data_IF_826236178823
#
_entry.id   IF_826236178823
#
_cell.length_a   1.000
_cell.length_b   1.000
_cell.length_c   1.000
_cell.angle_alpha   90.00
_cell.angle_beta   90.00
_cell.angle_gamma   90.00
#
_symmetry.space_group_name_H-M   'P 1'
#
loop_
_entity.id
_entity.type
_entity.pdbx_description
1 polymer ?
#
# COMPACT_ATOMS: atom_id res chain seq x y z
N UNK A 1 -1.70 10.55 -6.10
CA UNK A 1 -1.54 9.35 -6.75
C UNK A 1 -0.07 9.05 -7.00
N UNK A 2 -0.32 7.32 -7.15
CA UNK A 2 1.30 6.49 -7.36
C UNK A 2 1.88 6.83 -8.97
N UNK A 3 3.40 7.08 -8.43
CA UNK A 3 4.43 7.07 -9.80
C UNK A 3 4.27 5.93 -10.28
N UNK A 4 4.66 5.38 -11.51
CA UNK A 4 5.20 4.23 -11.35
C UNK A 4 6.16 4.45 -12.93
N UNK A 5 7.37 4.24 -12.82
CA UNK A 5 8.48 4.69 -14.11
C UNK A 5 8.52 3.35 -14.82
N UNK A 6 8.24 3.10 -16.10
CA UNK A 6 8.17 1.94 -16.99
C UNK A 6 9.65 2.39 -17.55
N UNK A 7 10.43 1.31 -17.77
CA UNK A 7 11.51 0.78 -18.09
C UNK A 7 11.57 0.04 -19.34
N UNK A 8 11.72 -0.17 -20.87
CA UNK A 8 11.71 -0.98 -21.58
C UNK A 8 11.83 -0.86 -22.58
N UNK A 9 13.11 -1.36 -23.88
CA UNK A 9 13.17 -0.21 -24.65
C UNK A 9 12.09 -0.70 -26.30
N UNK A 10 11.09 -1.42 -26.18
CA UNK A 10 9.82 -1.73 -26.76
C UNK A 10 9.00 -0.75 -26.28
N UNK A 11 8.71 -0.05 -27.47
CA UNK A 11 7.46 0.99 -27.19
C UNK A 11 6.36 0.53 -26.98
N UNK A 12 6.07 -0.74 -27.92
CA UNK A 12 4.81 -1.37 -27.60
C UNK A 12 4.35 -1.43 -26.79
N UNK A 13 5.31 -2.08 -25.70
CA UNK A 13 5.42 -2.61 -24.41
C UNK A 13 4.90 -1.77 -23.40
N UNK A 14 5.93 -0.21 -23.18
CA UNK A 14 4.99 0.71 -22.68
C UNK A 14 4.08 1.31 -23.27
N UNK A 15 3.58 1.51 -23.77
CA UNK A 15 2.12 2.06 -24.72
C UNK A 15 0.86 0.90 -23.79
N UNK A 16 1.35 -0.57 -23.90
CA UNK A 16 0.35 -1.47 -23.49
C UNK A 16 0.80 -1.44 -21.72
N UNK A 17 1.61 -0.74 -21.17
CA UNK A 17 1.49 -1.25 -19.85
C UNK A 17 1.20 0.24 -19.21
N UNK A 18 1.12 1.85 -20.10
CA UNK A 18 0.15 2.40 -19.73
C UNK A 18 -1.22 2.43 -19.49
N UNK A 19 -1.94 1.89 -21.07
CA UNK A 19 -2.86 1.47 -21.26
C UNK A 19 -3.63 0.66 -19.85
N UNK A 20 -2.80 -0.28 -19.10
CA UNK A 20 -3.18 -1.26 -17.97
C UNK A 20 -3.44 -0.17 -16.93
N UNK A 21 -2.27 0.76 -16.52
CA UNK A 21 -1.89 1.43 -15.71
C UNK A 21 -2.80 2.55 -15.11
N UNK A 22 -2.84 3.44 -16.08
CA UNK A 22 -3.69 4.65 -16.28
C UNK A 22 -5.17 4.71 -15.56
N UNK A 23 -5.69 3.29 -16.42
CA UNK A 23 -7.45 3.44 -15.60
C UNK A 23 -7.36 3.29 -14.10
N UNK A 24 -6.37 2.63 -13.57
CA UNK A 24 -6.06 2.17 -12.20
C UNK A 24 -5.40 3.18 -11.36
N UNK A 25 -5.64 4.35 -11.99
CA UNK A 25 -5.13 5.65 -11.11
C UNK A 25 -3.64 5.80 -10.61
N UNK A 26 -3.10 5.17 -11.77
CA UNK A 26 -1.30 5.39 -11.72
C UNK A 26 -0.80 6.47 -12.43
N UNK A 27 0.19 7.68 -12.23
CA UNK A 27 0.91 8.28 -13.06
C UNK A 27 2.12 7.77 -13.80
N UNK A 28 2.04 7.58 -14.76
CA UNK A 28 3.46 6.25 -15.56
C UNK A 28 4.04 7.87 -16.58
N UNK A 29 5.41 7.21 -16.38
CA UNK A 29 6.65 7.93 -16.64
C UNK A 29 7.37 6.78 -17.62
N UNK A 30 7.65 7.21 -19.06
CA UNK A 30 8.26 5.89 -19.97
C UNK A 30 9.58 6.50 -20.56
N UNK A 31 10.67 5.52 -20.30
CA UNK A 31 11.93 5.65 -20.22
C UNK A 31 12.47 4.35 -21.41
N UNK A 32 13.32 4.50 -22.28
CA UNK A 32 13.44 3.30 -23.31
C UNK A 32 14.87 2.82 -23.04
N UNK A 33 15.51 3.29 -21.76
CA UNK A 33 16.62 2.41 -21.65
C UNK A 33 17.34 2.26 -20.06
N UNK A 34 18.25 1.25 -20.13
CA UNK A 34 18.40 1.44 -18.06
C UNK A 34 19.29 2.95 -17.93
N UNK A 35 19.39 3.21 -18.73
CA UNK A 35 20.25 4.59 -18.61
C UNK A 35 19.42 5.76 -18.04
N UNK A 36 18.38 6.06 -18.87
CA UNK A 36 17.51 6.92 -18.97
C UNK A 36 16.35 6.43 -17.86
N UNK A 37 16.15 5.69 -17.43
CA UNK A 37 15.60 4.66 -16.07
C UNK A 37 16.67 5.25 -14.96
N UNK A 38 18.31 4.45 -14.96
CA UNK A 38 19.00 5.35 -13.83
C UNK A 38 19.10 6.71 -13.46
N UNK A 39 18.83 7.74 -14.73
CA UNK A 39 18.83 9.28 -14.48
C UNK A 39 17.49 9.63 -14.07
N UNK A 40 16.41 9.07 -14.34
CA UNK A 40 15.04 9.51 -13.80
C UNK A 40 15.14 9.27 -12.29
N UNK A 41 15.80 8.05 -12.14
CA UNK A 41 15.47 7.87 -10.74
C UNK A 41 16.17 8.83 -9.45
N UNK A 42 17.54 9.50 -9.92
CA UNK A 42 18.37 10.38 -9.27
C UNK A 42 17.91 11.53 -9.22
N UNK A 43 16.98 12.01 -10.25
CA UNK A 43 16.29 13.52 -9.85
C UNK A 43 14.35 13.29 -9.31
N UNK A 44 14.15 12.46 -10.04
CA UNK A 44 12.85 12.31 -9.55
C UNK A 44 12.56 10.95 -8.57
N UNK A 45 11.15 11.24 -7.75
CA UNK A 45 10.74 9.91 -6.93
C UNK A 45 9.85 9.28 -7.38
N UNK A 46 10.02 7.83 -7.79
CA UNK A 46 8.73 7.21 -8.05
C UNK A 46 8.22 6.00 -6.69
N UNK A 47 7.20 5.25 -6.84
CA UNK A 47 6.90 4.43 -5.75
C UNK A 47 7.10 2.92 -6.34
N UNK A 48 7.75 2.75 -7.85
CA UNK A 48 7.61 1.49 -7.90
C UNK A 48 8.54 2.03 -9.67
N UNK A 49 9.06 0.76 -10.02
CA UNK A 49 9.57 0.66 -11.43
C UNK A 49 9.16 -0.44 -12.00
N UNK A 50 8.63 -0.61 -13.20
CA UNK A 50 8.89 -1.69 -14.11
C UNK A 50 9.51 -1.37 -14.85
N UNK A 51 10.45 -2.52 -14.61
CA UNK A 51 11.64 -2.91 -15.37
C UNK A 51 12.05 -4.40 -16.35
N UNK A 52 12.39 -4.30 -17.90
CA UNK A 52 12.38 -5.01 -18.72
C UNK A 52 13.76 -5.72 -18.46
N UNK A 53 13.81 -6.64 -18.20
CA UNK A 53 15.40 -7.55 -18.18
C UNK A 53 16.03 -7.41 -19.37
N UNK A 54 15.62 -7.96 -20.79
CA UNK A 54 15.44 -7.72 -22.34
C UNK A 54 16.19 -6.18 -22.51
N UNK A 55 17.00 -5.68 -22.60
CA UNK A 55 17.01 -4.07 -23.16
C UNK A 55 18.73 -4.24 -24.20
N UNK A 56 18.72 -3.52 -24.84
CA UNK A 56 19.79 -3.64 -25.72
C UNK A 56 21.04 -2.73 -25.12
N UNK A 57 21.24 -1.70 -24.44
CA UNK A 57 22.54 -0.65 -23.85
C UNK A 57 22.45 -1.15 -22.65
N UNK A 58 21.77 -2.01 -21.48
CA UNK A 58 22.23 -2.15 -20.19
C UNK A 58 20.81 -3.13 -19.98
N UNK A 59 20.90 -4.28 -19.93
CA UNK A 59 20.56 -4.92 -19.59
C UNK A 59 19.38 -4.74 -17.53
N UNK A 60 18.19 -5.20 -17.48
CA UNK A 60 17.35 -5.23 -16.37
C UNK A 60 17.85 -5.01 -15.20
N UNK A 61 19.18 -6.27 -15.50
CA UNK A 61 19.52 -7.11 -14.00
C UNK A 61 20.99 -5.88 -13.85
N UNK A 62 21.47 -5.36 -14.43
CA UNK A 62 22.50 -4.24 -14.63
C UNK A 62 21.65 -3.31 -13.60
N UNK A 63 20.97 -2.66 -14.40
CA UNK A 63 20.46 -1.68 -13.73
C UNK A 63 19.33 -1.87 -12.75
N UNK A 64 19.13 -2.48 -12.34
CA UNK A 64 18.30 -2.83 -10.84
C UNK A 64 19.48 -3.16 -10.42
N UNK A 65 20.36 -3.73 -10.24
CA UNK A 65 21.54 -3.58 -9.39
C UNK A 65 22.35 -1.74 -8.82
N UNK A 66 22.37 -1.48 -9.81
CA UNK A 66 22.68 0.32 -10.28
C UNK A 66 21.93 0.57 -8.95
N UNK A 67 20.35 0.96 -9.31
CA UNK A 67 19.04 1.36 -8.89
C UNK A 67 19.63 1.06 -7.49
N UNK A 68 19.41 -0.02 -6.92
CA UNK A 68 19.62 -0.57 -5.35
C UNK A 68 21.55 0.30 -4.68
N UNK A 69 22.22 0.39 -5.32
CA UNK A 69 23.19 1.39 -4.98
C UNK A 69 22.52 2.54 -4.40
N UNK A 70 21.89 3.16 -4.70
CA UNK A 70 21.09 4.63 -4.08
C UNK A 70 19.90 4.41 -3.68
N UNK A 71 18.74 3.38 -4.13
CA UNK A 71 17.47 3.87 -4.17
C UNK A 71 16.88 2.18 -3.66
N UNK A 72 16.00 2.43 -2.61
CA UNK A 72 14.75 1.21 -2.19
C UNK A 72 13.38 1.07 -2.86
N UNK A 73 13.27 1.92 -3.94
CA UNK A 73 12.01 1.89 -4.79
C UNK A 73 11.94 0.39 -4.89
N UNK A 74 10.37 0.19 -4.72
CA UNK A 74 9.98 -1.55 -5.32
C UNK A 74 10.57 -1.67 -6.88
N UNK A 75 10.63 -2.53 -7.35
CA UNK A 75 11.22 -3.06 -8.82
C UNK A 75 10.57 -4.33 -8.99
N UNK A 76 9.72 -4.12 -9.91
CA UNK A 76 9.05 -5.52 -10.54
C UNK A 76 9.72 -5.90 -11.54
N UNK A 77 10.17 -6.90 -12.17
CA UNK A 77 11.35 -7.62 -13.22
C UNK A 77 10.28 -7.76 -14.40
N UNK A 78 10.05 -7.88 -15.36
CA UNK A 78 9.54 -8.29 -16.64
C UNK A 78 10.49 -8.97 -17.39
N UNK A 79 9.85 -10.24 -17.92
CA UNK A 79 11.09 -11.60 -17.98
C UNK A 79 9.77 -12.07 -19.33
N UNK A 80 11.26 -12.93 -20.22
CA UNK A 80 10.37 -13.61 -20.98
C UNK A 80 10.22 -15.05 -20.45
N UNK A 81 9.48 -15.75 -20.71
CA UNK A 81 8.91 -17.05 -19.86
C UNK A 81 9.88 -18.05 -20.17
N UNK A 82 10.93 -18.29 -20.81
CA UNK A 82 11.82 -19.31 -20.73
C UNK A 82 13.09 -19.44 -20.15
N UNK A 83 12.96 -18.45 -19.04
CA UNK A 83 14.50 -18.36 -18.25
C UNK A 83 14.28 -18.41 -16.51
N UNK A 84 14.02 -19.86 -16.56
CA UNK A 84 13.63 -19.89 -14.88
C UNK A 84 15.20 -19.53 -14.36
N UNK A 85 16.40 -19.80 -14.92
CA UNK A 85 17.70 -19.31 -14.82
C UNK A 85 17.83 -17.87 -14.27
N UNK A 86 16.87 -17.13 -15.05
CA UNK A 86 17.03 -15.59 -14.53
C UNK A 86 16.16 -15.39 -14.04
N UNK A 87 15.12 -15.65 -13.53
CA UNK A 87 13.92 -15.62 -11.91
C UNK A 87 15.11 -15.83 -10.91
N UNK A 88 16.21 -16.97 -10.62
CA UNK A 88 16.84 -17.32 -9.76
C UNK A 88 17.90 -16.51 -9.60
N UNK A 89 18.84 -16.12 -10.33
CA UNK A 89 19.51 -14.94 -10.57
C UNK A 89 18.79 -13.33 -9.93
N UNK A 90 17.75 -13.33 -10.77
CA UNK A 90 17.17 -11.90 -10.19
C UNK A 90 16.61 -11.99 -9.09
N UNK A 91 16.64 -12.65 -8.18
CA UNK A 91 16.28 -13.07 -6.61
C UNK A 91 17.10 -12.27 -5.72
N UNK A 92 18.57 -12.79 -6.26
CA UNK A 92 19.82 -12.03 -5.63
C UNK A 92 20.14 -10.62 -6.29
N UNK A 93 19.75 -10.20 -7.30
CA UNK A 93 19.46 -8.72 -7.97
C UNK A 93 18.63 -7.67 -7.17
N UNK A 94 18.23 -8.51 -6.45
CA UNK A 94 17.89 -7.07 -5.43
C UNK A 94 16.33 -6.78 -6.03
N UNK A 95 15.29 -7.03 -7.06
CA UNK A 95 14.17 -7.10 -7.28
C UNK A 95 13.56 -7.47 -6.46
N UNK A 96 11.90 -6.77 -6.15
CA UNK A 96 10.77 -7.11 -5.07
C UNK A 96 9.85 -7.93 -5.83
N UNK A 97 10.05 -8.22 -6.98
CA UNK A 97 9.24 -8.77 -7.86
C UNK A 97 9.44 -9.60 -9.15
N UNK A 98 8.63 -10.41 -9.93
CA UNK A 98 8.68 -10.83 -11.08
C UNK A 98 7.77 -10.88 -11.74
N UNK A 99 7.22 -10.98 -13.20
CA UNK A 99 6.20 -11.08 -13.71
C UNK A 99 6.93 -11.89 -15.68
N UNK A 100 6.59 -12.67 -15.76
CA UNK A 100 6.75 -13.35 -17.08
C UNK A 100 5.83 -12.95 -17.99
N UNK A 101 6.27 -12.58 -19.40
CA UNK A 101 5.89 -12.01 -20.20
C UNK A 101 5.13 -13.32 -21.36
N UNK A 102 4.70 -13.41 -22.05
CA UNK A 102 3.03 -12.53 -21.53
C UNK A 102 1.96 -12.65 -20.24
N UNK A 103 1.64 -11.40 -19.69
CA UNK A 103 1.03 -11.21 -18.58
C UNK A 103 -0.18 -10.93 -18.75
N UNK A 104 -1.34 -10.96 -17.70
CA UNK A 104 -2.49 -10.68 -17.60
C UNK A 104 -2.15 -8.75 -16.86
N UNK A 105 -3.13 -8.53 -17.66
CA UNK A 105 -3.65 -7.12 -16.63
C UNK A 105 -3.64 -7.32 -14.94
N UNK A 106 -4.73 -8.40 -14.99
CA UNK A 106 -5.15 -8.35 -13.31
C UNK A 106 -4.10 -8.66 -12.45
N UNK A 107 -3.61 -9.52 -13.15
CA UNK A 107 -2.16 -10.38 -12.39
C UNK A 107 -0.69 -9.27 -12.01
N UNK A 108 -1.18 -8.92 -13.38
CA UNK A 108 -0.14 -7.32 -13.31
C UNK A 108 0.24 -6.57 -11.92
N UNK A 109 -1.62 -5.79 -12.01
CA UNK A 109 -1.78 -4.58 -11.08
C UNK A 109 -2.45 -5.10 -9.57
N UNK A 110 -2.40 -6.67 -9.85
CA UNK A 110 -2.30 -7.33 -8.40
C UNK A 110 -1.44 -7.11 -7.67
N UNK A 111 0.06 -7.34 -8.42
CA UNK A 111 1.40 -7.81 -7.96
C UNK A 111 1.88 -6.16 -7.49
N UNK A 112 1.47 -5.16 -8.32
CA UNK A 112 1.45 -3.82 -8.21
C UNK A 112 1.34 -3.25 -6.68
N UNK A 113 0.03 -3.75 -6.34
CA UNK A 113 -0.44 -3.07 -5.55
C UNK A 113 -0.37 -3.90 -4.32
N UNK A 114 0.01 -5.09 -4.11
CA UNK A 114 0.64 -5.93 -3.37
C UNK A 114 2.29 -5.02 -3.32
N UNK A 115 2.95 -4.53 -4.03
CA UNK A 115 4.27 -3.88 -3.24
C UNK A 115 4.00 -2.53 -2.69
N UNK A 116 3.48 -1.84 -3.55
CA UNK A 116 2.91 -0.44 -3.06
C UNK A 116 2.31 -0.37 -1.62
N UNK A 117 1.69 -1.90 -1.45
CA UNK A 117 1.11 -1.65 0.11
C UNK A 117 2.45 -1.75 0.84
N UNK A 118 3.09 -2.57 0.73
CA UNK A 118 4.43 -3.04 1.85
C UNK A 118 5.10 -2.26 1.63
N UNK A 119 5.26 -0.82 1.06
CA UNK A 119 6.17 0.53 1.14
C UNK A 119 5.15 1.63 2.05
N UNK A 120 3.92 1.23 2.42
CA UNK A 120 3.21 1.81 3.08
C UNK A 120 3.16 2.12 4.47
N UNK A 121 4.11 3.18 4.98
CA UNK A 121 4.10 3.49 6.67
C UNK A 121 2.98 3.56 7.29
N UNK A 122 2.15 3.70 6.50
CA UNK A 122 0.52 3.82 7.31
C UNK A 122 -0.22 2.67 7.48
N UNK A 123 0.31 1.85 6.61
CA UNK A 123 -0.59 0.11 6.52
C UNK A 123 -0.41 -0.20 8.04
N UNK A 124 0.77 -0.25 8.55
CA UNK A 124 1.06 -0.33 10.25
C UNK A 124 0.84 0.95 11.20
N UNK A 125 0.03 0.85 11.86
CA UNK A 125 0.29 1.86 13.17
C UNK A 125 0.65 0.94 14.39
N UNK A 126 1.38 1.35 15.16
CA UNK A 126 2.14 0.92 16.53
C UNK A 126 1.46 2.15 17.86
N UNK A 127 0.79 1.85 18.41
CA UNK A 127 0.47 3.05 19.79
C UNK A 127 0.20 1.78 20.74
N UNK A 128 1.64 2.67 21.77
CA UNK A 128 2.01 1.66 23.27
C UNK A 128 1.45 0.21 23.22
N UNK A 129 1.61 -0.38 22.32
CA UNK A 129 1.57 -2.01 22.28
C UNK A 129 0.68 -2.72 21.49
N UNK A 130 -0.10 -1.63 20.90
CA UNK A 130 -1.17 -1.53 20.29
C UNK A 130 -1.05 -1.60 19.09
N UNK A 131 -1.33 -2.92 18.19
CA UNK A 131 -0.67 -3.12 16.36
C UNK A 131 -1.89 -2.75 16.01
N UNK A 132 -2.38 -2.19 14.96
CA UNK A 132 -3.17 -2.37 13.81
C UNK A 132 -2.47 -2.55 12.51
N UNK A 133 -2.92 -3.24 11.84
CA UNK A 133 -2.29 -3.63 10.15
C UNK A 133 -3.21 -3.25 8.81
N UNK A 134 -3.46 -2.54 8.51
CA UNK A 134 -4.50 -2.94 7.46
C UNK A 134 -3.98 -3.71 6.23
N UNK A 135 -2.77 -4.57 6.07
CA UNK A 135 -2.52 -5.53 5.10
C UNK A 135 -2.94 -6.63 5.43
N UNK A 136 -2.75 -7.24 6.23
CA UNK A 136 -3.25 -8.48 6.97
C UNK A 136 -4.56 -8.23 8.10
N UNK A 137 -5.53 -7.28 7.98
CA UNK A 137 -6.81 -7.18 8.89
C UNK A 137 -6.77 -7.46 10.06
N UNK A 138 -5.33 -7.16 10.68
CA UNK A 138 -5.08 -7.51 12.08
C UNK A 138 -5.00 -5.99 13.10
N UNK A 139 -5.50 -6.42 14.23
CA UNK A 139 -5.39 -6.01 15.72
C UNK A 139 -4.79 -6.90 16.45
N UNK A 140 -3.62 -6.53 17.38
CA UNK A 140 -2.92 -7.25 18.07
C UNK A 140 -2.56 -6.20 19.68
N UNK A 141 -2.68 -6.70 20.44
CA UNK A 141 -1.81 -5.86 21.85
C UNK A 141 -1.51 -7.10 22.69
N UNK A 142 0.22 -6.80 22.55
CA UNK A 142 0.77 -7.68 22.86
C UNK A 142 1.13 -8.94 21.85
N UNK A 143 0.56 -10.24 22.46
CA UNK A 143 0.94 -11.61 21.76
C UNK A 143 -0.78 -11.69 21.86
N UNK A 144 -1.51 -10.68 22.04
CA UNK A 144 -3.28 -10.86 21.87
C UNK A 144 -3.88 -10.66 20.47
N UNK A 145 -4.42 -11.42 19.41
CA UNK A 145 -5.07 -11.12 18.51
C UNK A 145 -6.49 -10.57 19.17
N UNK A 146 -6.57 -9.39 18.57
CA UNK A 146 -8.14 -8.83 19.07
C UNK A 146 -8.59 -8.73 17.69
N UNK A 147 -9.78 -9.98 17.67
CA UNK A 147 -10.76 -9.64 16.85
C UNK A 147 -11.93 -8.71 16.94
N UNK A 148 -11.52 -7.86 15.39
CA UNK A 148 -12.86 -6.66 14.90
C UNK A 148 -13.97 -6.80 13.58
N UNK A 149 -15.15 -6.53 13.75
CA UNK A 149 -15.82 -6.52 12.57
C UNK A 149 -15.21 -5.40 11.37
N UNK A 150 -15.36 -5.72 9.71
CA UNK A 150 -14.85 -5.21 8.97
C UNK A 150 -14.66 -3.52 9.19
N UNK A 151 -15.93 -3.54 9.52
CA UNK A 151 -16.16 -1.90 9.69
C UNK A 151 -15.88 -1.35 11.16
N UNK A 152 -16.09 -2.03 12.14
CA UNK A 152 -15.01 -1.60 13.22
C UNK A 152 -13.56 -1.36 13.14
N UNK A 153 -12.97 -2.26 12.09
CA UNK A 153 -11.38 -2.28 12.18
C UNK A 153 -11.17 -0.86 11.40
N UNK A 154 -12.22 -1.18 10.36
CA UNK A 154 -11.93 0.50 8.74
C UNK A 154 -12.46 1.41 9.92
N UNK A 155 -13.47 2.06 10.88
CA UNK A 155 -13.80 2.98 11.90
C UNK A 155 -12.31 3.22 13.00
N UNK A 156 -11.70 1.85 13.35
CA UNK A 156 -10.24 2.16 14.11
C UNK A 156 -9.65 2.82 13.24
N UNK A 157 -9.19 1.89 12.13
CA UNK A 157 -7.72 2.68 11.11
C UNK A 157 -7.58 3.95 11.15
N UNK A 158 -9.50 4.45 10.39
CA UNK A 158 -9.46 5.91 10.09
C UNK A 158 -8.90 6.76 11.24
N UNK A 159 -9.31 6.49 12.67
CA UNK A 159 -9.13 7.66 13.32
C UNK A 159 -7.43 7.15 14.23
N UNK A 160 -6.86 6.28 14.12
CA UNK A 160 -5.71 6.16 14.15
C UNK A 160 -4.39 6.66 13.12
N UNK A 161 -4.59 5.99 12.49
CA UNK A 161 -4.29 7.13 10.84
C UNK A 161 -4.40 8.91 11.57
N UNK A 162 -5.38 9.30 11.87
CA UNK A 162 -5.33 10.67 12.21
C UNK A 162 -5.28 11.02 13.68
N UNK A 163 -4.26 11.10 14.56
CA UNK A 163 -4.69 11.03 16.01
C UNK A 163 -4.91 12.75 16.02
N UNK A 164 -5.87 13.12 17.09
CA UNK A 164 -6.17 14.47 17.39
C UNK A 164 -6.63 14.92 16.71
N UNK A 165 -7.36 14.54 15.43
CA UNK A 165 -8.50 14.79 14.51
C UNK A 165 -9.89 14.45 14.96
N UNK A 166 -10.83 15.60 15.47
CA UNK A 166 -11.98 15.19 15.97
C UNK A 166 -13.27 15.10 14.52
N UNK A 167 -13.28 14.12 14.22
CA UNK A 167 -14.18 13.66 13.45
C UNK A 167 -16.03 13.45 13.99
N UNK A 168 -16.75 14.04 13.28
CA UNK A 168 -17.75 14.30 13.43
C UNK A 168 -18.79 12.62 13.04
N UNK A 169 -19.89 12.48 13.41
CA UNK A 169 -20.57 11.39 13.25
C UNK A 169 -20.70 10.71 11.83
N UNK A 170 -21.46 11.94 11.26
CA UNK A 170 -21.63 12.26 9.87
C UNK A 170 -19.98 11.74 9.16
N UNK A 171 -19.67 12.14 9.42
CA UNK A 171 -18.05 11.80 8.66
C UNK A 171 -17.89 10.62 8.74
N UNK A 172 -18.08 10.40 9.79
CA UNK A 172 -17.47 8.35 10.22
C UNK A 172 -18.08 7.51 9.76
N UNK A 173 -19.93 8.25 9.10
CA UNK A 173 -20.55 7.41 8.72
C UNK A 173 -20.46 7.33 7.11
N UNK A 174 -19.98 7.97 6.83
CA UNK A 174 -20.08 8.60 5.03
C UNK A 174 -18.45 7.61 4.66
N UNK A 175 -17.46 7.86 5.35
CA UNK A 175 -16.08 7.80 5.04
C UNK A 175 -15.74 5.92 5.55
N UNK A 176 -16.60 5.59 6.24
CA UNK A 176 -16.47 3.94 6.46
C UNK A 176 -17.63 3.03 5.74
N UNK A 177 -18.97 4.05 5.55
CA UNK A 177 -20.12 2.96 5.17
C UNK A 177 -20.39 3.71 3.63
N UNK A 178 -19.67 4.96 2.94
CA UNK A 178 -20.08 5.51 2.00
C UNK A 178 -21.39 6.53 2.09
N UNK A 179 -21.87 7.51 0.97
CA UNK A 179 -22.79 8.64 1.50
C UNK A 179 -23.82 7.48 1.07
N UNK A 180 -24.41 6.71 1.04
CA UNK A 180 -25.41 6.11 0.58
C UNK A 180 -26.59 5.38 1.83
N UNK A 181 -25.39 5.16 2.55
CA UNK A 181 -25.87 3.95 3.87
C UNK A 181 -27.37 4.84 4.59
N UNK A 182 -28.47 4.02 4.37
CA UNK A 182 -29.66 4.18 4.94
C UNK A 182 -29.75 3.59 7.06
N UNK A 183 -28.56 3.92 7.26
CA UNK A 183 -27.72 3.92 8.79
C UNK A 183 -27.76 5.20 9.32
N UNK A 184 -28.56 5.47 10.42
CA UNK A 184 -28.50 6.78 11.25
C UNK A 184 -27.24 6.92 12.28
N UNK A 185 -26.95 7.43 12.15
CA UNK A 185 -25.14 8.32 13.30
C UNK A 185 -25.17 6.98 14.67
N UNK A 186 -26.46 6.65 15.03
CA UNK A 186 -26.39 5.96 15.85
C UNK A 186 -25.55 4.57 16.30
N UNK A 187 -25.30 4.27 14.60
CA UNK A 187 -24.25 3.03 14.30
C UNK A 187 -23.19 3.29 14.61
N UNK A 188 -22.85 4.35 14.41
CA UNK A 188 -20.88 4.88 14.78
C UNK A 188 -20.97 4.51 16.47
N UNK A 189 -21.54 5.38 17.37
CA UNK A 189 -21.43 4.97 18.69
C UNK A 189 -21.78 3.22 19.42
N UNK A 190 -22.48 2.89 18.48
CA UNK A 190 -22.66 1.32 18.80
C UNK A 190 -21.33 0.77 18.23
N UNK A 191 -20.65 1.05 16.96
CA UNK A 191 -19.25 0.76 17.07
C UNK A 191 -18.53 0.65 17.84
N UNK A 192 -18.39 2.55 18.02
CA UNK A 192 -17.29 2.77 19.12
C UNK A 192 -17.65 1.98 20.64
N UNK A 193 -18.38 1.80 20.74
CA UNK A 193 -19.01 0.67 22.17
C UNK A 193 -17.91 -0.08 21.77
N UNK A 194 -18.28 -1.28 20.88
CA UNK A 194 -18.32 -2.65 20.59
C UNK A 194 -16.37 -2.65 20.79
N UNK A 195 -15.86 -1.46 19.71
CA UNK A 195 -14.82 -1.33 19.00
C UNK A 195 -14.04 -1.54 20.83
N UNK A 196 -14.41 -0.23 21.88
CA UNK A 196 -13.69 0.07 23.29
C UNK A 196 -14.11 -1.20 24.18
N UNK A 197 -14.96 -2.18 23.71
CA UNK A 197 -15.40 -3.24 24.41
C UNK A 197 -14.22 -4.59 24.63
N UNK A 198 -14.29 -4.57 23.40
CA UNK A 198 -13.13 -5.92 22.31
C UNK A 198 -11.64 -4.99 22.71
N UNK A 199 -10.89 -3.97 22.59
CA UNK A 199 -9.94 -3.65 22.80
C UNK A 199 -9.16 -3.40 24.58
N UNK A 200 -10.64 -3.39 25.55
CA UNK A 200 -9.98 -3.37 26.74
C UNK A 200 -10.16 -4.66 27.58
N UNK A 201 -10.90 -5.68 26.81
CA UNK A 201 -10.66 -6.86 27.09
C UNK A 201 -8.76 -7.34 27.04
N UNK A 202 -8.19 -6.99 25.90
CA UNK A 202 -6.69 -7.07 25.71
C UNK A 202 -6.02 -6.59 27.16
N UNK A 203 -6.75 -6.16 27.85
CA UNK A 203 -6.04 -5.13 28.78
C UNK A 203 -5.53 -3.80 28.36
N UNK A 204 -5.91 -3.69 26.86
CA UNK A 204 -4.93 -1.97 26.37
C UNK A 204 -6.14 -0.82 26.92
N UNK A 205 -5.26 0.38 27.31
CA UNK A 205 -6.13 1.18 28.31
C UNK A 205 -6.59 2.28 26.96
N UNK A 206 -7.79 1.52 26.37
CA UNK A 206 -9.03 2.44 25.13
C UNK A 206 -9.26 3.43 25.34
N UNK A 207 -9.72 3.70 26.29
CA UNK A 207 -10.44 4.74 26.96
C UNK A 207 -9.26 6.17 27.40
N UNK A 208 -8.45 5.87 27.45
CA UNK A 208 -7.16 6.84 27.60
C UNK A 208 -7.27 7.95 26.33
N UNK A 209 -7.08 6.74 24.83
CA UNK A 209 -6.59 7.01 23.71
C UNK A 209 -7.85 7.83 22.60
N UNK A 210 -9.35 6.52 22.94
CA UNK A 210 -10.24 6.79 21.98
C UNK A 210 -11.08 7.83 22.94
N UNK A 211 -11.40 8.75 22.48
CA UNK A 211 -12.44 10.22 22.90
C UNK A 211 -13.74 10.43 22.25
N UNK A 212 -14.12 10.37 23.28
CA UNK A 212 -15.53 10.90 23.04
C UNK A 212 -15.47 12.56 23.07
N UNK A 213 -15.66 13.46 22.23
CA UNK A 213 -16.28 14.92 21.78
C UNK A 213 -17.43 15.09 22.11
N UNK A 214 -18.00 15.60 23.31
CA UNK A 214 -19.49 15.77 23.61
C UNK A 214 -20.29 16.42 22.50
N UNK A 215 -21.47 15.84 21.44
CA UNK A 215 -22.05 16.84 21.23
C UNK A 215 -21.66 17.02 19.32
N UNK A 216 -20.41 16.20 19.19
CA UNK A 216 -19.61 16.03 17.73
C UNK A 216 -19.20 14.71 17.91
N UNK A 217 -17.99 14.20 18.26
CA UNK A 217 -18.17 12.61 17.59
C UNK A 217 -16.83 11.88 18.51
N UNK A 218 -15.94 11.96 17.81
CA UNK A 218 -14.67 10.91 18.02
C UNK A 218 -13.74 11.04 17.51
N UNK A 219 -12.52 11.40 18.52
CA UNK A 219 -10.89 11.39 18.36
C UNK A 219 -10.05 10.52 18.83
N UNK A 220 -8.99 9.93 18.18
CA UNK A 220 -7.60 9.19 18.82
C UNK A 220 -7.29 10.22 19.29
N UNK A 221 -6.22 9.84 20.27
CA UNK A 221 -5.36 11.09 21.04
C UNK A 221 -3.50 9.52 21.29
N UNK A 222 -2.55 10.24 20.38
CA UNK A 222 -1.76 9.60 21.30
C UNK A 222 -1.09 10.41 22.63
N UNK A 223 -0.76 9.48 23.73
CA UNK A 223 -0.63 9.85 24.40
C UNK A 223 1.21 9.34 24.99
#
# INVERSE_FOLDING_TARGET
MKRILLVDDEKRMLDLLELYLVPHGYEVHKVRSGTEGLEELRIYSYDLVLLDIMMKDMDGMETCRRIRTFSKVPIIMLTAKDQKEDVIRGLKTGADDYITKPFDEEILIARIEALLRRENPQSSIQVNGLEWNSDTYELHFGNEEISLTPKEFQLLGLLLKHPNHVYDRNDLLDLVWGIQSDTGGRTIDSHVRHIREKIRRSGFPINDHLKTVWGVGYKWINK
#
